data_IF_174962871210
#
_entry.id   IF_174962871210
#
_cell.length_a   1.000
_cell.length_b   1.000
_cell.length_c   1.000
_cell.angle_alpha   90.00
_cell.angle_beta   90.00
_cell.angle_gamma   90.00
#
_symmetry.space_group_name_H-M   'P 1'
#
loop_
_entity.id
_entity.type
_entity.pdbx_description
1 polymer ?
#
# COMPACT_ATOMS: atom_id res chain seq x y z
N UNK A 1 2.34 17.12 -2.55
CA UNK A 1 2.17 15.96 -1.83
C UNK A 1 0.66 15.45 -1.83
N UNK A 2 -0.60 15.71 -2.47
CA UNK A 2 -1.68 15.91 -2.19
C UNK A 2 -1.65 14.42 -3.40
N UNK A 3 -0.91 13.46 -3.54
CA UNK A 3 -1.01 11.91 -3.76
C UNK A 3 -0.51 10.97 -2.99
N UNK A 4 -0.02 11.61 -2.11
CA UNK A 4 1.21 10.66 -1.43
C UNK A 4 -0.36 10.49 -0.34
N UNK A 5 -0.70 11.55 0.19
CA UNK A 5 -1.50 11.87 1.12
C UNK A 5 -2.56 10.59 0.78
N UNK A 6 -3.45 10.62 -0.28
CA UNK A 6 -4.34 9.52 -1.06
C UNK A 6 -3.80 8.22 -1.34
N UNK A 7 -2.82 8.08 -1.45
CA UNK A 7 -1.99 6.39 -1.59
C UNK A 7 -2.06 6.36 0.08
N UNK A 8 -1.90 6.85 0.95
CA UNK A 8 -1.94 6.98 2.81
C UNK A 8 -2.81 6.20 3.10
N UNK A 9 -4.29 6.89 2.47
CA UNK A 9 -5.63 6.75 2.74
C UNK A 9 -6.21 5.28 2.18
N UNK A 10 -5.69 4.72 0.74
CA UNK A 10 -5.70 3.37 0.34
C UNK A 10 -4.93 2.83 1.47
N UNK A 11 -3.73 2.83 1.13
CA UNK A 11 -3.05 2.02 2.35
C UNK A 11 -3.84 1.33 3.12
N UNK A 12 -4.35 2.69 4.18
CA UNK A 12 -4.56 2.48 5.42
C UNK A 12 -6.23 1.45 5.37
N UNK A 13 -6.77 1.57 4.06
CA UNK A 13 -8.27 0.88 3.79
C UNK A 13 -7.78 -0.70 3.19
N UNK A 14 -6.91 -1.15 2.38
CA UNK A 14 -5.70 -1.67 2.15
C UNK A 14 -5.30 -2.77 3.32
N UNK A 15 -4.84 -1.86 4.51
CA UNK A 15 -4.55 -2.89 5.56
C UNK A 15 -6.07 -3.23 6.35
N UNK A 16 -6.39 -2.57 6.64
CA UNK A 16 -7.83 -2.95 7.66
C UNK A 16 -9.05 -4.19 6.80
N UNK A 17 -9.03 -4.49 5.19
CA UNK A 17 -9.66 -5.49 4.54
C UNK A 17 -8.47 -6.73 5.03
N UNK A 18 -7.00 -6.14 4.64
CA UNK A 18 -6.48 -7.55 4.72
C UNK A 18 -6.20 -8.22 6.24
N UNK A 19 -6.67 -7.12 7.25
CA UNK A 19 -6.66 -7.86 9.10
C UNK A 19 -7.94 -8.54 9.23
N UNK A 20 -9.13 -8.27 8.16
CA UNK A 20 -9.85 -9.46 8.11
C UNK A 20 -10.08 -10.61 7.51
N UNK A 21 -8.66 -10.77 6.31
CA UNK A 21 -8.96 -11.73 5.75
C UNK A 21 -9.32 -11.66 3.99
N UNK A 22 -9.95 -10.31 3.99
CA UNK A 22 -10.44 -10.04 2.75
C UNK A 22 -9.43 -9.54 1.54
N UNK A 23 -9.01 -10.59 1.14
CA UNK A 23 -7.65 -10.60 -0.11
C UNK A 23 -8.13 -9.35 -0.95
N UNK A 24 -9.32 -9.77 -2.03
CA UNK A 24 -9.54 -8.97 -2.97
C UNK A 24 -9.53 -7.56 -2.93
N UNK A 25 -10.06 -7.06 -1.61
CA UNK A 25 -10.20 -5.93 -0.96
C UNK A 25 -9.01 -5.21 -0.83
N UNK A 26 -8.11 -5.58 -0.21
CA UNK A 26 -6.59 -5.51 0.33
C UNK A 26 -6.21 -5.40 -1.37
N UNK A 27 -6.25 -6.21 -2.28
CA UNK A 27 -5.43 -5.49 -3.40
C UNK A 27 -6.04 -4.42 -4.06
N UNK A 28 -7.65 -4.01 -4.20
CA UNK A 28 -8.13 -3.11 -4.76
C UNK A 28 -7.51 -2.05 -4.36
N UNK A 29 -7.20 -1.73 -3.26
CA UNK A 29 -7.28 -0.81 -2.17
C UNK A 29 -5.86 -0.54 -2.38
N UNK A 30 -5.06 -1.49 -2.43
CA UNK A 30 -3.07 -1.33 -2.43
C UNK A 30 -2.89 -0.78 -3.89
N UNK A 31 -3.52 -1.66 -4.77
CA UNK A 31 -3.66 -1.04 -6.63
C UNK A 31 -3.71 0.39 -6.39
N UNK A 32 -4.84 1.01 -5.93
CA UNK A 32 -4.98 2.29 -5.88
C UNK A 32 -4.02 3.41 -5.14
N UNK A 33 -3.91 2.73 -4.35
CA UNK A 33 -2.46 3.03 -3.14
C UNK A 33 -1.10 3.40 -4.08
N UNK A 34 -1.12 2.26 -5.23
CA UNK A 34 0.39 2.21 -6.02
C UNK A 34 0.03 3.57 -6.98
N UNK A 35 -1.43 3.60 -7.50
CA UNK A 35 -1.28 4.44 -8.95
C UNK A 35 -0.41 6.04 -7.99
N UNK A 36 -1.09 6.38 -7.25
CA UNK A 36 -1.09 7.47 -6.11
C UNK A 36 0.15 7.78 -5.52
N UNK A 37 0.92 6.30 -5.19
CA UNK A 37 2.23 6.74 -4.74
C UNK A 37 2.92 7.17 -5.68
N UNK A 38 2.90 6.65 -7.54
CA UNK A 38 3.62 6.67 -8.56
C UNK A 38 3.18 7.75 -8.87
N UNK A 39 2.40 8.75 -8.68
CA UNK A 39 2.07 9.94 -8.85
C UNK A 39 2.96 10.75 -7.79
N UNK A 40 3.33 10.61 -6.99
CA UNK A 40 3.79 10.99 -5.77
C UNK A 40 5.08 11.82 -6.01
N UNK A 41 5.72 11.84 -7.06
CA UNK A 41 7.48 11.83 -7.50
C UNK A 41 8.37 11.06 -7.19
N UNK A 42 9.57 11.18 -7.38
CA UNK A 42 11.22 10.89 -6.17
C UNK A 42 11.27 10.99 -5.73
N UNK A 43 10.78 10.18 -4.03
CA UNK A 43 12.07 10.40 -2.94
C UNK A 43 12.01 8.33 -2.43
N UNK A 44 13.19 8.12 -1.91
CA UNK A 44 13.54 7.05 -1.19
C UNK A 44 12.70 6.19 -0.41
N UNK A 45 11.97 6.92 0.64
CA UNK A 45 10.42 6.28 0.96
C UNK A 45 8.82 5.81 -0.16
N UNK A 46 9.36 6.96 -0.76
CA UNK A 46 7.91 6.93 -1.49
C UNK A 46 8.59 5.51 -2.77
N UNK A 47 9.62 5.25 -3.04
CA UNK A 47 10.68 4.08 -4.06
C UNK A 47 10.05 2.89 -3.10
N UNK A 48 10.38 3.24 -1.71
CA UNK A 48 10.08 1.56 -0.63
C UNK A 48 8.56 1.09 -0.72
N UNK A 49 7.90 2.17 -0.50
CA UNK A 49 6.39 2.19 -0.21
C UNK A 49 6.07 1.70 -1.58
N UNK A 50 6.22 2.10 -2.81
CA UNK A 50 5.92 1.51 -3.78
C UNK A 50 6.00 0.14 -4.25
N UNK A 51 7.69 -0.24 -3.83
CA UNK A 51 7.75 -1.90 -3.84
C UNK A 51 7.36 -2.83 -2.93
N UNK A 52 6.79 -2.22 -1.63
CA UNK A 52 6.09 -3.15 -0.96
C UNK A 52 4.27 -2.71 -1.19
N UNK A 53 4.16 -2.11 -1.55
CA UNK A 53 2.50 -1.88 -2.62
C UNK A 53 2.59 -3.12 -4.09
N UNK A 54 3.95 -3.65 -4.46
CA UNK A 54 3.72 -4.42 -5.19
C UNK A 54 3.18 -5.54 -4.91
N UNK A 55 4.03 -6.14 -4.07
CA UNK A 55 4.52 -7.40 -2.76
C UNK A 55 3.20 -7.89 -2.10
N UNK A 56 2.40 -6.05 -1.75
CA UNK A 56 1.19 -6.63 -1.22
C UNK A 56 0.01 -7.21 -2.57
N UNK A 57 0.34 -6.35 -3.06
CA UNK A 57 -1.03 -6.97 -4.43
C UNK A 57 -0.20 -8.46 -5.00
N UNK A 58 0.54 -8.65 -4.76
CA UNK A 58 0.91 -9.89 -5.72
C UNK A 58 0.93 -11.30 -4.46
N UNK A 59 1.13 -11.16 -3.04
CA UNK A 59 0.61 -11.95 -2.33
C UNK A 59 -0.78 -11.80 -2.41
N UNK A 60 -1.42 -10.46 -2.09
CA UNK A 60 -3.11 -10.39 -1.92
C UNK A 60 -3.66 -11.28 -3.81
N UNK A 61 -3.31 -11.41 -4.35
CA UNK A 61 -3.70 -11.80 -5.43
C UNK A 61 -3.66 -13.26 -5.57
N UNK A 62 -2.54 -13.70 -5.27
CA UNK A 62 -2.93 -15.31 -4.40
C UNK A 62 -3.59 -15.62 -3.24
N UNK A 63 -4.19 -15.16 -2.80
CA UNK A 63 -4.97 -15.28 -1.68
C UNK A 63 -4.53 -14.99 -0.07
N UNK A 64 -2.95 -14.77 0.06
CA UNK A 64 -2.20 -14.22 0.98
C UNK A 64 -2.68 -13.37 1.62
N UNK A 65 -3.80 -13.04 2.48
CA UNK A 65 -4.71 -11.56 2.89
C UNK A 65 -3.61 -11.31 4.07
N UNK A 66 -2.95 -12.08 4.78
CA UNK A 66 -2.01 -11.70 5.64
C UNK A 66 -0.76 -11.49 5.60
N UNK A 67 0.21 -12.09 4.59
CA UNK A 67 1.46 -11.74 4.41
C UNK A 67 0.87 -10.44 3.14
N UNK A 68 0.16 -10.03 2.54
CA UNK A 68 -0.61 -9.08 1.67
C UNK A 68 -0.59 -7.62 2.82
N UNK A 69 -1.01 -8.14 3.73
CA UNK A 69 -1.48 -6.76 4.63
C UNK A 69 0.00 -6.23 5.39
N UNK A 70 0.91 -7.25 6.02
CA UNK A 70 1.98 -7.12 6.28
C UNK A 70 3.16 -6.14 5.23
N UNK A 71 3.27 -6.52 4.19
CA UNK A 71 3.34 -5.24 2.99
C UNK A 71 2.83 -4.53 3.14
N UNK A 72 1.51 -4.10 3.27
CA UNK A 72 1.03 -3.02 3.50
C UNK A 72 0.90 -2.34 4.34
N UNK A 73 1.25 -2.81 5.30
CA UNK A 73 1.64 -2.26 6.62
C UNK A 73 3.24 -0.92 6.83
N UNK A 74 4.21 -2.07 5.90
CA UNK A 74 5.39 -1.55 5.91
C UNK A 74 5.04 -0.48 4.95
N UNK A 75 5.09 -1.01 3.72
CA UNK A 75 4.73 0.49 2.39
C UNK A 75 3.76 1.83 3.35
N UNK A 76 2.70 1.37 4.44
CA UNK A 76 2.07 2.61 4.87
C UNK A 76 3.37 3.63 5.92
N UNK A 77 4.52 2.76 6.54
CA UNK A 77 5.23 3.47 7.74
C UNK A 77 6.02 4.32 6.22
N UNK A 78 6.79 3.89 5.47
CA UNK A 78 7.50 4.61 4.56
C UNK A 78 6.70 5.72 3.69
N UNK A 79 5.10 5.29 3.39
CA UNK A 79 4.52 6.52 2.80
C UNK A 79 4.25 7.77 3.81
N UNK A 80 4.50 7.41 5.23
CA UNK A 80 4.05 8.19 6.21
C UNK A 80 5.29 9.22 6.38
N UNK A 81 6.29 8.61 6.23
CA UNK A 81 7.69 9.47 6.36
C UNK A 81 7.99 9.90 4.74
N UNK A 82 7.09 9.78 3.80
CA UNK A 82 7.96 10.72 2.93
C UNK A 82 7.16 12.04 3.11
N UNK A 83 5.79 12.28 3.84
CA UNK A 83 5.17 13.71 3.80
C UNK A 83 5.36 14.14 5.56
N UNK A 84 6.53 13.77 5.99
CA UNK A 84 6.82 14.65 7.16
C UNK A 84 7.51 15.78 6.28
#
# INVERSE_FOLDING_TARGET
MGNVREAIDHAKQAMAHGKEGHAEELVKHAETSLQFAKMGGRGLHLSEGIDHLNEAIEHGKAGHADVGTEHVEAALQHLLSEVE
#
